data_IF_431433140809
#
_entry.id   IF_431433140809
#
_cell.length_a   1.000
_cell.length_b   1.000
_cell.length_c   1.000
_cell.angle_alpha   90.00
_cell.angle_beta   90.00
_cell.angle_gamma   90.00
#
_symmetry.space_group_name_H-M   'P 1'
#
loop_
_entity.id
_entity.type
_entity.pdbx_description
1 polymer ?
#
# COMPACT_ATOMS: atom_id res chain seq x y z
N UNK A 1 25.59 19.07 28.64
CA UNK A 1 24.08 18.94 29.12
C UNK A 1 23.74 17.54 29.98
N UNK A 2 24.36 16.86 30.01
CA UNK A 2 23.93 15.34 30.92
C UNK A 2 24.33 15.19 32.26
N UNK A 3 25.05 16.36 32.32
CA UNK A 3 25.63 16.54 34.03
C UNK A 3 24.49 17.50 35.02
N UNK A 4 22.83 17.25 34.49
CA UNK A 4 22.11 17.66 35.16
C UNK A 4 20.54 17.17 35.01
N UNK A 5 20.54 16.14 34.80
CA UNK A 5 19.63 15.33 34.54
C UNK A 5 19.52 14.39 34.97
N UNK A 6 20.46 14.04 35.95
CA UNK A 6 19.89 12.58 37.29
C UNK A 6 18.67 12.60 38.05
N UNK A 7 18.59 14.14 38.54
CA UNK A 7 17.86 14.34 39.96
C UNK A 7 16.45 14.90 39.50
N UNK A 8 16.29 14.98 38.20
CA UNK A 8 14.67 14.71 37.01
C UNK A 8 13.99 13.41 36.91
N UNK A 9 14.89 12.85 36.87
CA UNK A 9 14.56 11.29 36.26
C UNK A 9 14.80 10.00 37.71
N UNK A 10 15.76 10.19 38.16
CA UNK A 10 16.64 9.17 39.36
C UNK A 10 16.20 10.11 40.53
N UNK A 11 15.39 9.40 41.24
CA UNK A 11 15.10 10.04 42.57
C UNK A 11 13.82 8.78 43.34
N UNK A 12 13.78 9.01 44.49
CA UNK A 12 12.51 8.83 44.62
C UNK A 12 11.06 9.90 44.50
N UNK A 13 10.24 9.30 43.65
CA UNK A 13 9.10 10.16 42.76
C UNK A 13 8.65 11.57 43.79
N UNK A 14 8.68 11.43 44.95
CA UNK A 14 8.31 12.51 45.69
C UNK A 14 9.62 13.87 45.55
N UNK A 15 10.67 13.65 45.34
CA UNK A 15 11.55 14.53 44.94
C UNK A 15 12.09 14.95 43.66
N UNK A 16 10.80 14.25 42.58
CA UNK A 16 11.45 14.43 40.84
C UNK A 16 10.49 16.20 40.85
N UNK A 17 11.54 16.61 40.76
CA UNK A 17 10.42 18.22 39.74
C UNK A 17 9.34 18.16 39.02
N UNK A 18 8.36 18.85 38.63
CA UNK A 18 7.61 18.51 37.64
C UNK A 18 8.20 19.69 36.55
N UNK A 19 7.64 19.45 35.31
CA UNK A 19 8.23 19.78 33.99
C UNK A 19 8.15 21.12 33.95
N UNK A 20 6.97 21.52 34.37
CA UNK A 20 7.19 23.13 34.53
C UNK A 20 8.45 23.61 35.34
N UNK A 21 9.11 23.23 36.42
CA UNK A 21 10.05 23.57 37.33
C UNK A 21 11.51 22.98 36.38
N UNK A 22 11.53 21.99 35.73
CA UNK A 22 12.83 21.65 35.18
C UNK A 22 12.87 22.52 33.90
N UNK A 23 11.89 22.81 33.06
CA UNK A 23 11.54 23.89 32.17
C UNK A 23 11.80 25.52 32.50
N UNK A 24 11.59 25.46 33.69
CA UNK A 24 12.28 27.58 34.54
C UNK A 24 13.59 27.01 34.80
N UNK A 25 13.93 25.81 34.98
CA UNK A 25 15.36 25.78 35.64
C UNK A 25 16.66 25.84 34.15
N UNK A 26 15.77 25.40 33.17
CA UNK A 26 16.64 25.17 31.96
C UNK A 26 16.70 26.74 31.18
N UNK A 27 15.82 27.72 31.35
CA UNK A 27 15.33 29.08 31.04
C UNK A 27 16.27 29.62 31.90
N UNK A 28 16.38 29.58 33.04
CA UNK A 28 17.70 30.28 34.28
C UNK A 28 19.13 30.13 33.45
N UNK A 29 19.57 28.94 33.37
CA UNK A 29 20.61 29.00 33.28
C UNK A 29 21.69 29.20 31.44
N UNK A 30 20.47 29.24 30.86
CA UNK A 30 20.71 29.57 29.29
C UNK A 30 19.81 30.59 29.05
N UNK A 31 20.53 31.71 28.36
CA UNK A 31 19.37 32.62 27.92
C UNK A 31 18.85 32.39 26.41
N UNK A 32 17.80 32.48 25.50
CA UNK A 32 17.83 31.77 24.81
C UNK A 32 18.30 31.51 23.41
N UNK A 33 19.33 32.98 23.71
CA UNK A 33 20.49 33.45 22.58
C UNK A 33 21.61 32.37 22.74
N UNK A 34 22.07 32.44 24.22
CA UNK A 34 23.02 31.62 24.07
C UNK A 34 22.78 29.60 23.92
N UNK A 35 21.53 29.21 24.49
CA UNK A 35 20.83 28.16 24.20
C UNK A 35 21.05 27.52 22.50
N UNK A 36 20.62 29.10 21.86
CA UNK A 36 20.46 28.43 20.35
C UNK A 36 21.66 28.56 19.75
N UNK A 37 22.66 28.97 19.99
CA UNK A 37 24.08 29.38 20.12
C UNK A 37 24.58 28.18 19.96
N UNK A 38 24.44 27.67 21.04
CA UNK A 38 25.13 25.86 21.75
C UNK A 38 24.60 24.90 20.58
N UNK A 39 23.50 24.90 20.51
CA UNK A 39 23.21 24.27 19.56
C UNK A 39 23.37 24.25 17.50
N UNK A 40 23.26 25.33 17.62
CA UNK A 40 24.18 25.84 15.69
C UNK A 40 25.60 25.82 16.00
N UNK A 41 25.89 25.31 16.77
CA UNK A 41 27.48 24.94 16.59
C UNK A 41 27.64 23.53 17.39
N UNK A 42 26.79 22.77 17.28
CA UNK A 42 26.71 21.15 17.61
C UNK A 42 25.84 20.58 16.33
N UNK A 43 26.96 20.13 15.55
CA UNK A 43 26.35 19.25 14.30
C UNK A 43 25.56 17.97 14.04
N UNK A 44 24.55 18.13 15.06
CA UNK A 44 23.80 16.50 15.27
C UNK A 44 22.23 17.09 16.22
N UNK A 45 22.29 17.96 16.27
CA UNK A 45 20.82 18.44 17.21
C UNK A 45 19.64 19.22 16.45
N UNK A 46 18.18 18.23 16.69
CA UNK A 46 16.78 18.92 15.84
C UNK A 46 16.80 20.17 16.39
N UNK A 47 16.59 21.00 15.78
CA UNK A 47 16.77 22.54 16.36
C UNK A 47 15.18 22.56 16.66
N UNK A 48 14.26 21.79 16.26
CA UNK A 48 13.24 22.13 16.03
C UNK A 48 12.33 21.43 17.65
N UNK A 49 13.04 20.49 17.40
CA UNK A 49 12.77 19.20 19.05
C UNK A 49 13.25 20.59 20.63
N UNK A 50 14.72 21.00 20.19
CA UNK A 50 15.32 21.60 20.91
C UNK A 50 14.13 22.89 21.50
N UNK A 51 14.05 23.61 20.50
CA UNK A 51 12.59 24.58 20.81
C UNK A 51 11.34 24.65 21.71
N UNK A 52 11.08 23.53 20.92
CA UNK A 52 9.84 22.84 21.00
C UNK A 52 9.70 22.47 23.15
N UNK A 53 10.80 21.72 23.39
CA UNK A 53 10.62 21.08 24.77
C UNK A 53 11.30 23.07 25.84
N UNK A 54 11.99 24.13 24.99
CA UNK A 54 12.10 25.49 25.64
C UNK A 54 10.27 25.94 25.78
N UNK A 55 9.91 26.40 24.69
CA UNK A 55 8.71 26.34 25.05
C UNK A 55 7.44 25.39 25.86
N UNK A 56 7.96 24.67 26.22
CA UNK A 56 7.56 23.59 27.25
C UNK A 56 6.56 22.41 25.87
N UNK A 57 6.61 22.90 24.32
CA UNK A 57 6.31 21.96 23.47
C UNK A 57 6.45 20.64 23.49
N UNK A 58 5.32 19.50 23.15
CA UNK A 58 5.40 18.59 23.05
C UNK A 58 5.99 17.92 21.30
N UNK A 59 7.15 17.47 21.48
CA UNK A 59 7.53 17.09 19.90
C UNK A 59 6.59 15.85 19.52
N UNK A 60 6.09 15.88 18.25
CA UNK A 60 4.87 15.31 17.69
C UNK A 60 5.67 14.11 17.26
N UNK A 61 4.87 12.56 17.88
CA UNK A 61 5.52 11.27 17.91
C UNK A 61 5.83 11.40 16.07
N UNK A 62 6.49 11.11 15.17
CA UNK A 62 6.76 11.17 14.38
C UNK A 62 6.00 9.53 13.37
N UNK A 63 5.56 9.40 12.67
CA UNK A 63 4.20 8.58 12.10
C UNK A 63 4.84 6.95 11.81
N UNK A 64 6.32 7.15 12.07
CA UNK A 64 6.93 5.84 12.16
C UNK A 64 7.73 5.57 13.15
N UNK A 65 7.22 5.54 14.50
CA UNK A 65 7.94 5.43 15.56
C UNK A 65 7.02 4.72 15.91
N UNK A 66 7.31 3.08 17.38
CA UNK A 66 6.41 1.79 17.37
C UNK A 66 5.34 2.69 18.58
N UNK A 67 4.44 2.17 18.46
CA UNK A 67 2.99 2.36 19.15
C UNK A 67 3.72 2.14 20.92
N UNK A 68 4.20 1.60 21.21
CA UNK A 68 5.12 1.06 22.41
C UNK A 68 6.13 1.92 22.73
N UNK A 69 6.78 2.63 22.01
CA UNK A 69 7.92 3.69 21.85
C UNK A 69 7.40 5.28 22.04
N UNK A 70 6.18 5.06 21.66
CA UNK A 70 5.16 6.34 21.34
C UNK A 70 4.97 6.56 22.86
N UNK A 71 4.25 5.18 23.46
CA UNK A 71 3.48 5.53 24.39
C UNK A 71 4.88 5.54 25.78
N UNK A 72 5.72 5.07 25.48
CA UNK A 72 6.66 5.06 26.45
C UNK A 72 7.23 6.56 26.94
N UNK A 73 7.39 7.29 25.71
CA UNK A 73 7.95 8.67 25.70
C UNK A 73 6.67 9.36 25.79
N UNK A 74 5.31 8.93 26.04
CA UNK A 74 4.36 9.66 26.67
C UNK A 74 4.71 9.68 28.04
N UNK A 75 4.21 8.21 28.95
CA UNK A 75 4.63 7.94 30.29
C UNK A 75 6.08 8.78 30.44
N UNK A 76 7.28 8.83 30.32
CA UNK A 76 7.99 9.38 30.25
C UNK A 76 7.74 11.12 30.59
N UNK A 77 7.08 12.07 30.19
CA UNK A 77 6.85 13.35 30.05
C UNK A 77 5.65 13.68 30.68
N UNK A 78 5.11 12.84 31.61
CA UNK A 78 3.61 12.92 32.43
C UNK A 78 3.93 14.22 33.32
N UNK A 79 3.22 15.19 33.63
CA UNK A 79 2.98 16.69 34.24
C UNK A 79 3.04 16.22 35.61
N UNK A 80 2.68 14.91 36.14
CA UNK A 80 2.71 14.43 37.61
C UNK A 80 4.02 13.44 37.72
N UNK A 81 5.11 14.01 38.15
CA UNK A 81 6.09 13.47 38.73
C UNK A 81 6.12 11.86 39.16
N UNK A 82 4.82 11.50 39.86
CA UNK A 82 4.66 9.90 40.55
C UNK A 82 4.12 9.00 39.28
N UNK A 83 4.04 9.52 38.07
CA UNK A 83 3.22 8.98 37.22
C UNK A 83 4.30 8.91 36.11
N UNK A 84 5.24 9.26 36.44
CA UNK A 84 6.68 8.87 35.38
C UNK A 84 7.46 7.42 35.45
N UNK A 85 7.52 7.24 34.63
CA UNK A 85 8.26 5.18 35.15
C UNK A 85 10.11 6.13 35.39
N UNK A 86 10.43 5.22 36.17
CA UNK A 86 11.93 4.97 36.71
C UNK A 86 12.78 4.83 35.44
N UNK A 87 14.01 5.64 35.70
CA UNK A 87 15.19 4.80 34.37
C UNK A 87 15.44 3.49 34.17
N UNK A 88 15.55 2.96 35.69
CA UNK A 88 15.37 1.32 35.51
C UNK A 88 14.38 0.63 34.65
N UNK A 89 12.47 0.99 34.97
CA UNK A 89 11.68 1.02 34.02
C UNK A 89 11.80 0.94 32.48
N UNK A 90 12.13 2.25 32.51
CA UNK A 90 12.50 2.65 30.85
C UNK A 90 13.41 2.06 30.25
N UNK A 91 14.72 1.64 30.82
CA UNK A 91 15.22 0.59 30.16
C UNK A 91 14.96 -0.30 30.01
N UNK A 92 14.19 -1.43 30.82
CA UNK A 92 13.57 -2.67 31.09
C UNK A 92 12.58 -2.74 29.62
N UNK A 93 11.59 -1.45 29.93
CA UNK A 93 10.54 -1.69 28.57
C UNK A 93 11.26 -1.43 27.13
N UNK A 94 12.56 -0.26 27.03
CA UNK A 94 13.38 -0.40 26.08
C UNK A 94 13.89 -1.81 25.47
N UNK A 95 14.22 -2.77 26.64
CA UNK A 95 15.13 -4.07 26.49
C UNK A 95 13.72 -4.60 25.94
N UNK A 96 12.61 -4.82 26.70
CA UNK A 96 11.73 -5.73 25.96
C UNK A 96 11.04 -5.16 24.23
N UNK A 97 11.10 -3.98 23.86
CA UNK A 97 11.18 -3.83 22.95
C UNK A 97 12.18 -4.37 21.56
N UNK A 98 13.40 -4.56 22.50
CA UNK A 98 14.10 -5.23 21.31
C UNK A 98 14.57 -6.21 21.85
N UNK A 99 14.01 -7.42 22.96
CA UNK A 99 14.17 -8.44 22.67
C UNK A 99 13.90 -8.96 21.93
N UNK A 100 14.58 -10.05 21.49
CA UNK A 100 14.17 -10.95 20.49
C UNK A 100 13.53 -12.18 20.64
N UNK A 101 12.07 -11.80 21.30
CA UNK A 101 10.86 -12.74 20.74
C UNK A 101 10.32 -12.73 19.83
N UNK A 102 10.87 -14.38 19.55
CA UNK A 102 10.77 -15.20 17.74
C UNK A 102 10.23 -13.89 16.89
N UNK A 103 11.39 -13.19 16.72
CA UNK A 103 10.43 -12.54 15.53
C UNK A 103 9.48 -12.81 14.58
N UNK A 104 8.26 -12.25 14.06
CA UNK A 104 7.29 -13.06 13.60
C UNK A 104 8.01 -12.42 11.82
N UNK A 105 7.07 -13.39 10.80
CA UNK A 105 7.48 -12.70 9.74
C UNK A 105 7.42 -11.32 9.19
N UNK A 106 5.68 -10.62 10.05
CA UNK A 106 5.48 -9.61 10.55
C UNK A 106 6.57 -8.49 10.82
N UNK A 107 7.50 -8.60 11.48
CA UNK A 107 8.22 -7.95 12.70
C UNK A 107 9.75 -7.91 11.40
N UNK A 108 10.32 -9.19 10.66
CA UNK A 108 11.37 -8.89 9.58
C UNK A 108 11.04 -7.92 8.68
N UNK A 109 10.19 -8.07 8.11
CA UNK A 109 9.20 -6.84 7.44
C UNK A 109 9.05 -5.40 7.42
N UNK A 110 8.52 -5.32 9.14
CA UNK A 110 8.31 -4.03 9.74
C UNK A 110 10.15 -3.53 10.05
N UNK A 111 11.04 -4.22 10.46
CA UNK A 111 12.32 -4.05 10.72
C UNK A 111 12.82 -3.26 9.10
N UNK A 112 12.83 -4.37 8.36
CA UNK A 112 13.39 -4.19 6.48
C UNK A 112 12.83 -2.56 6.07
N UNK A 113 11.69 -2.36 6.71
CA UNK A 113 10.69 -1.80 6.12
C UNK A 113 11.47 -0.05 6.66
N UNK A 114 11.72 0.20 7.70
CA UNK A 114 12.95 1.06 8.42
C UNK A 114 13.79 1.40 7.60
N UNK A 115 14.44 0.79 6.88
CA UNK A 115 15.60 0.11 6.05
C UNK A 115 15.08 0.78 4.54
N UNK A 116 13.88 1.21 4.51
CA UNK A 116 13.04 1.61 2.95
C UNK A 116 13.36 0.56 2.37
N UNK A 117 12.83 -0.69 2.49
CA UNK A 117 12.59 -1.68 1.46
C UNK A 117 11.51 -1.92 0.82
N UNK A 118 11.47 -1.63 0.06
CA UNK A 118 9.97 -1.41 -1.18
C UNK A 118 9.40 -2.33 -1.04
N UNK A 119 9.97 -3.76 -1.18
CA UNK A 119 9.02 -5.46 -1.14
C UNK A 119 8.33 -5.50 -0.13
N UNK A 120 8.73 -4.96 1.51
CA UNK A 120 8.69 -5.16 2.55
C UNK A 120 7.74 -4.13 2.95
N UNK A 121 7.88 -3.08 2.53
CA UNK A 121 6.44 -1.84 3.00
C UNK A 121 5.28 -2.57 1.74
N UNK A 122 5.63 -3.56 1.00
CA UNK A 122 4.09 -3.83 0.14
C UNK A 122 3.63 -5.14 0.99
N UNK A 123 4.54 -5.93 1.73
CA UNK A 123 3.94 -6.79 2.92
C UNK A 123 3.84 -6.58 3.71
N UNK A 124 3.68 -5.36 4.54
CA UNK A 124 3.14 -4.72 5.44
C UNK A 124 1.78 -3.65 5.36
N UNK A 125 1.96 -3.54 4.26
CA UNK A 125 0.85 -2.69 3.79
C UNK A 125 -0.42 -3.85 3.77
N UNK A 126 0.03 -5.17 3.45
CA UNK A 126 -0.79 -6.51 3.07
C UNK A 126 -1.61 -6.68 4.47
N UNK A 127 -0.37 -6.84 5.33
CA UNK A 127 -0.77 -7.45 6.54
C UNK A 127 -1.32 -6.39 7.32
N UNK A 128 -1.49 -4.88 7.48
CA UNK A 128 -2.57 -3.80 7.69
C UNK A 128 -3.65 -4.20 7.24
N UNK A 129 -3.68 -4.47 5.51
CA UNK A 129 -5.38 -4.33 4.68
C UNK A 129 -5.77 -5.66 5.39
N UNK A 130 -4.96 -6.83 4.84
CA UNK A 130 -5.88 -8.01 5.45
C UNK A 130 -6.02 -8.72 7.13
N UNK A 131 -5.37 -8.04 7.86
CA UNK A 131 -4.96 -8.02 9.70
C UNK A 131 -4.35 -9.57 9.44
N UNK A 132 -2.86 -9.09 9.05
CA UNK A 132 -2.80 -10.15 8.91
C UNK A 132 -1.07 -10.09 10.51
N UNK A 133 -1.41 -10.45 11.56
CA UNK A 133 -0.48 -10.34 12.66
C UNK A 133 -0.53 -8.52 13.04
N UNK A 134 -1.18 -8.16 12.64
CA UNK A 134 -1.75 -6.84 12.93
C UNK A 134 -3.26 -6.54 13.19
N UNK A 135 -3.45 -5.35 14.01
CA UNK A 135 -4.73 -4.95 13.62
C UNK A 135 -5.30 -4.22 12.16
N UNK A 136 -5.96 -5.00 11.41
CA UNK A 136 -6.45 -4.16 10.15
C UNK A 136 -6.64 -2.60 10.28
N UNK A 137 -5.97 -2.12 9.09
CA UNK A 137 -6.15 -0.76 9.07
C UNK A 137 -5.43 -0.33 7.70
N UNK A 138 -6.56 0.08 7.25
CA UNK A 138 -6.97 0.30 5.35
C UNK A 138 -6.47 1.61 5.06
N UNK A 139 -6.21 2.37 6.19
CA UNK A 139 -5.36 4.01 5.94
C UNK A 139 -3.88 3.92 5.60
N UNK A 140 -3.90 3.07 6.58
CA UNK A 140 -2.19 2.93 6.65
C UNK A 140 -1.90 1.60 6.06
N UNK A 141 -2.77 0.67 5.26
CA UNK A 141 -1.94 0.54 4.17
C UNK A 141 -2.36 1.03 2.98
N UNK A 142 -2.82 2.14 2.84
CA UNK A 142 -3.30 2.57 1.70
C UNK A 142 -2.04 3.50 2.04
N UNK A 143 -1.59 4.28 2.42
CA UNK A 143 0.34 4.92 2.88
C UNK A 143 1.30 4.24 2.66
N UNK A 144 1.30 2.91 3.02
CA UNK A 144 2.43 2.30 2.52
C UNK A 144 2.10 1.82 1.15
N UNK A 145 1.04 1.34 0.37
CA UNK A 145 1.13 1.37 -1.59
C UNK A 145 1.06 2.32 -1.85
N UNK A 146 1.24 3.94 -1.18
CA UNK A 146 1.42 4.92 -2.00
C UNK A 146 2.55 5.40 -2.25
N UNK A 147 3.41 5.04 -0.65
CA UNK A 147 5.09 5.00 -0.54
C UNK A 147 5.88 3.84 -1.41
N UNK A 148 5.10 3.42 -1.69
CA UNK A 148 5.90 2.16 -2.52
C UNK A 148 5.21 2.59 -4.07
N UNK A 149 4.24 2.94 -4.57
CA UNK A 149 3.35 3.21 -5.70
C UNK A 149 4.51 4.73 -6.32
N UNK A 150 5.16 5.29 -5.36
CA UNK A 150 5.89 6.57 -5.64
C UNK A 150 7.69 6.22 -5.79
N UNK A 151 7.84 5.12 -5.72
CA UNK A 151 8.84 4.36 -6.20
C UNK A 151 9.38 4.05 -7.23
N UNK A 152 7.86 4.30 -7.85
CA UNK A 152 7.64 3.49 -9.34
C UNK A 152 7.41 2.19 -9.73
N UNK A 153 7.47 1.48 -8.11
CA UNK A 153 7.17 0.06 -8.25
C UNK A 153 5.72 -0.54 -8.55
N UNK A 154 5.70 -1.50 -9.46
CA UNK A 154 4.58 -1.44 -10.52
C UNK A 154 3.59 -2.20 -9.57
N UNK A 155 3.75 -3.37 -8.93
CA UNK A 155 2.70 -3.69 -7.84
C UNK A 155 2.43 -2.81 -6.87
N UNK A 156 2.97 -1.49 -6.24
CA UNK A 156 2.38 -0.48 -5.40
C UNK A 156 1.20 0.16 -6.07
N UNK A 157 2.01 0.88 -7.41
CA UNK A 157 1.09 1.01 -8.47
C UNK A 157 -0.41 0.48 -8.97
N UNK A 158 -0.43 -0.98 -8.92
CA UNK A 158 -1.56 -1.60 -9.01
C UNK A 158 -2.38 -1.34 -7.84
N UNK A 159 -1.41 -1.52 -6.64
CA UNK A 159 -2.49 -1.39 -5.38
C UNK A 159 -2.88 -0.27 -5.34
N UNK A 160 -2.92 0.81 -5.81
CA UNK A 160 -2.95 2.13 -5.18
C UNK A 160 -4.32 2.69 -6.08
N UNK A 161 -3.64 2.12 -7.58
CA UNK A 161 -4.71 2.02 -8.95
C UNK A 161 -6.62 1.38 -8.37
N UNK A 162 -5.95 0.61 -7.59
CA UNK A 162 -7.51 -0.52 -7.00
C UNK A 162 -7.73 0.23 -5.88
N UNK A 163 -7.18 1.11 -4.77
CA UNK A 163 -7.49 1.45 -3.82
C UNK A 163 -8.59 2.98 -4.09
N UNK A 164 -7.79 3.61 -5.10
CA UNK A 164 -8.96 4.74 -6.11
C UNK A 164 -10.07 4.29 -6.46
N UNK A 165 -10.05 2.59 -7.37
CA UNK A 165 -10.84 2.50 -8.03
C UNK A 165 -11.84 2.14 -7.08
N UNK A 166 -11.81 1.43 -5.98
CA UNK A 166 -12.64 0.79 -4.89
C UNK A 166 -13.35 1.96 -3.82
N UNK A 167 -12.88 3.50 -3.52
CA UNK A 167 -12.87 4.01 -2.62
C UNK A 167 -12.27 3.54 -1.24
N UNK A 168 -11.54 2.66 -1.19
CA UNK A 168 -10.75 2.23 0.30
C UNK A 168 -9.65 2.87 0.60
N UNK A 169 -9.53 2.59 2.06
CA UNK A 169 -8.27 3.47 2.67
C UNK A 169 -8.40 5.23 2.22
N UNK A 170 -9.76 5.39 1.58
CA UNK A 170 -9.79 7.62 1.17
C UNK A 170 -11.02 7.59 1.25
N UNK A 171 -11.47 9.45 1.05
CA UNK A 171 -12.57 9.68 1.58
C UNK A 171 -13.99 9.08 0.02
N UNK A 172 -13.62 8.68 -1.10
CA UNK A 172 -14.65 8.32 -2.09
C UNK A 172 -13.77 7.61 -3.46
N UNK A 173 -14.24 6.72 -4.09
CA UNK A 173 -13.35 6.18 -5.47
C UNK A 173 -13.16 7.73 -6.12
N UNK A 174 -12.34 7.20 -7.28
CA UNK A 174 -11.74 8.55 -8.05
C UNK A 174 -11.05 7.53 -9.32
N UNK A 175 -11.86 7.56 -10.12
CA UNK A 175 -11.62 6.32 -11.53
C UNK A 175 -10.50 7.27 -12.30
N UNK A 176 -10.74 8.59 -12.34
CA UNK A 176 -9.52 8.92 -13.46
C UNK A 176 -8.14 8.85 -12.79
N UNK A 177 -8.02 9.19 -10.90
CA UNK A 177 -6.58 8.43 -10.34
C UNK A 177 -6.42 7.38 -10.85
N UNK A 178 -6.81 6.13 -11.04
CA UNK A 178 -7.31 4.59 -10.86
C UNK A 178 -6.59 4.00 -12.16
N UNK A 179 -7.03 5.14 -13.11
CA UNK A 179 -6.70 4.85 -14.36
C UNK A 179 -5.37 5.11 -14.57
N UNK A 180 -4.90 6.57 -13.94
CA UNK A 180 -3.59 7.28 -14.21
C UNK A 180 -2.56 6.13 -13.57
N UNK A 181 -3.14 5.57 -12.07
CA UNK A 181 -1.76 4.51 -11.35
C UNK A 181 -2.34 3.45 -12.09
N UNK A 182 -2.78 2.85 -13.03
CA UNK A 182 -3.11 1.49 -14.16
C UNK A 182 -2.13 1.73 -15.04
N UNK A 183 -2.61 3.26 -15.49
CA UNK A 183 -1.40 3.24 -16.91
C UNK A 183 -0.01 3.29 -16.11
N UNK A 184 0.46 3.86 -15.00
CA UNK A 184 2.23 3.58 -14.60
C UNK A 184 2.48 2.34 -14.56
N UNK A 185 1.20 1.49 -13.71
CA UNK A 185 1.41 0.24 -13.35
C UNK A 185 2.01 -0.85 -14.32
N UNK A 186 1.17 -0.83 -15.73
CA UNK A 186 1.39 -1.34 -17.17
C UNK A 186 2.01 -0.74 -17.90
N UNK A 187 2.81 0.23 -17.96
CA UNK A 187 4.07 0.70 -18.72
C UNK A 187 5.29 0.47 -17.82
N UNK A 188 5.16 0.29 -16.32
CA UNK A 188 6.27 -0.62 -15.35
C UNK A 188 5.79 -2.23 -15.35
N UNK A 189 5.74 -2.80 -16.43
CA UNK A 189 5.18 -3.91 -17.08
C UNK A 189 4.27 -4.78 -15.85
N UNK A 190 3.84 -4.59 -15.34
CA UNK A 190 2.28 -5.21 -14.60
C UNK A 190 1.35 -5.54 -15.44
N UNK A 191 1.23 -7.04 -15.36
CA UNK A 191 0.34 -7.37 -16.08
C UNK A 191 -1.04 -7.73 -15.60
N UNK A 192 -1.53 -7.30 -14.55
CA UNK A 192 -2.75 -7.30 -14.21
C UNK A 192 -2.77 -5.85 -14.17
N UNK A 193 -2.28 -5.12 -13.81
CA UNK A 193 -2.86 -3.57 -14.36
C UNK A 193 -2.89 -3.02 -15.87
N UNK A 194 -2.42 -3.96 -16.42
CA UNK A 194 -2.29 -3.92 -17.97
C UNK A 194 -3.35 -4.26 -18.84
N UNK A 195 -4.35 -5.35 -17.77
CA UNK A 195 -5.75 -6.10 -18.33
C UNK A 195 -6.38 -5.23 -17.52
N UNK A 196 -6.42 -4.21 -16.67
CA UNK A 196 -7.35 -3.82 -15.81
C UNK A 196 -7.48 -2.63 -16.62
N UNK A 197 -6.80 -1.83 -17.32
CA UNK A 197 -6.60 -0.63 -18.08
C UNK A 197 -6.88 -1.19 -19.52
N UNK A 198 -6.88 -2.01 -19.67
CA UNK A 198 -7.53 -3.18 -21.44
C UNK A 198 -8.90 -2.99 -20.65
N UNK A 199 -9.78 -3.24 -19.57
CA UNK A 199 -10.94 -3.05 -19.44
C UNK A 199 -11.66 -1.93 -19.15
N UNK A 200 -11.02 -1.00 -18.59
CA UNK A 200 -11.21 0.38 -18.96
C UNK A 200 -11.29 1.09 -20.48
N UNK A 201 -10.20 0.97 -21.47
CA UNK A 201 -10.24 1.06 -22.67
C UNK A 201 -11.75 0.57 -23.40
N UNK A 202 -11.76 -1.00 -23.15
CA UNK A 202 -12.80 -1.97 -23.44
C UNK A 202 -14.36 -1.24 -23.13
N UNK A 203 -14.64 -1.04 -22.11
CA UNK A 203 -16.03 -0.64 -21.85
C UNK A 203 -16.14 0.87 -22.06
N UNK A 204 -15.12 2.15 -22.56
CA UNK A 204 -14.79 3.15 -22.20
C UNK A 204 -15.60 4.08 -20.68
N UNK A 205 -14.98 3.23 -19.96
CA UNK A 205 -15.34 4.01 -18.67
C UNK A 205 -14.36 4.83 -18.14
N UNK A 206 -14.72 6.31 -17.89
CA UNK A 206 -13.67 6.86 -17.35
C UNK A 206 -12.01 7.23 -18.57
N UNK A 207 -12.01 6.85 -19.59
CA UNK A 207 -11.52 6.77 -21.08
C UNK A 207 -12.21 7.09 -22.11
N UNK A 208 -12.10 7.39 -23.33
CA UNK A 208 -12.52 7.18 -24.31
C UNK A 208 -12.34 5.50 -25.19
N UNK A 209 -13.39 4.91 -25.43
CA UNK A 209 -13.63 3.52 -25.57
C UNK A 209 -12.82 3.88 -26.76
N UNK A 210 -12.39 2.50 -26.72
CA UNK A 210 -10.97 1.98 -28.03
C UNK A 210 -10.23 0.35 -27.95
N UNK A 211 -11.06 -0.30 -28.60
CA UNK A 211 -10.98 -1.67 -28.47
C UNK A 211 -9.25 -2.47 -29.36
N UNK A 212 -8.49 -1.31 -29.75
CA UNK A 212 -7.36 -1.95 -30.31
C UNK A 212 -6.24 -1.30 -29.35
N UNK A 213 -6.62 -0.26 -28.57
CA UNK A 213 -5.52 -0.32 -27.19
C UNK A 213 -5.78 -1.69 -26.33
N UNK A 214 -7.89 -1.63 -25.95
CA UNK A 214 -7.65 -2.76 -25.00
C UNK A 214 -7.48 -4.09 -25.82
N UNK A 215 -6.93 -4.55 -26.81
CA UNK A 215 -6.26 -5.60 -27.33
C UNK A 215 -4.86 -6.27 -27.27
N UNK A 216 -4.03 -4.55 -27.31
CA UNK A 216 -2.56 -4.08 -26.81
C UNK A 216 -2.51 -4.76 -25.66
N UNK A 217 -2.99 -4.35 -24.66
CA UNK A 217 -3.08 -4.19 -23.32
C UNK A 217 -3.38 -5.58 -22.61
N UNK A 218 -4.35 -6.40 -23.16
CA UNK A 218 -4.34 -8.24 -23.45
C UNK A 218 -3.81 -8.46 -23.42
N UNK A 219 -2.87 -8.21 -25.19
CA UNK A 219 -1.87 -9.38 -25.26
C UNK A 219 -0.90 -9.05 -24.54
N UNK A 220 -0.62 -7.47 -23.99
CA UNK A 220 0.42 -7.85 -22.59
C UNK A 220 0.40 -8.30 -21.81
N UNK A 221 -0.87 -8.80 -21.41
CA UNK A 221 -1.24 -9.26 -19.95
C UNK A 221 -1.03 -10.97 -20.21
N UNK A 222 -1.77 -11.67 -21.53
CA UNK A 222 -1.66 -12.84 -22.20
C UNK A 222 -0.43 -13.23 -22.37
N UNK A 223 0.65 -12.28 -22.51
CA UNK A 223 1.74 -12.72 -22.55
C UNK A 223 2.65 -12.90 -21.22
N UNK A 224 1.88 -12.38 -20.19
CA UNK A 224 2.57 -12.59 -18.64
C UNK A 224 1.82 -14.21 -18.09
N UNK A 225 0.93 -14.90 -18.76
CA UNK A 225 0.36 -15.82 -18.34
C UNK A 225 -0.79 -15.57 -17.35
N UNK A 226 -1.29 -14.04 -17.75
CA UNK A 226 -2.51 -13.86 -16.41
C UNK A 226 -3.50 -14.19 -17.58
N UNK A 227 -4.57 -15.38 -16.92
CA UNK A 227 -6.00 -15.89 -17.37
C UNK A 227 -6.69 -15.33 -17.68
N UNK A 228 -7.27 -14.02 -17.03
CA UNK A 228 -7.83 -13.07 -17.15
C UNK A 228 -7.83 -11.99 -18.46
N UNK A 229 -6.44 -11.74 -18.94
CA UNK A 229 -6.18 -11.39 -20.04
C UNK A 229 -6.25 -11.91 -20.99
N UNK A 230 -5.63 -13.51 -20.77
CA UNK A 230 -5.98 -14.32 -22.16
C UNK A 230 -7.46 -14.11 -22.58
N UNK A 231 -8.51 -14.22 -21.35
CA UNK A 231 -9.83 -14.33 -21.94
C UNK A 231 -10.10 -13.38 -22.23
N UNK A 232 -9.68 -11.90 -22.28
CA UNK A 232 -10.41 -11.05 -22.39
C UNK A 232 -9.53 -10.47 -23.63
N UNK A 233 -8.42 -11.10 -24.05
CA UNK A 233 -7.65 -11.15 -25.24
C UNK A 233 -8.64 -11.95 -26.47
N UNK A 234 -9.57 -13.32 -25.91
CA UNK A 234 -10.31 -13.93 -26.99
C UNK A 234 -11.04 -13.42 -27.02
N UNK A 235 -11.84 -12.84 -26.33
CA UNK A 235 -13.38 -11.97 -26.51
C UNK A 235 -13.35 -11.26 -26.87
N UNK A 236 -12.18 -9.95 -26.99
CA UNK A 236 -11.98 -8.36 -27.56
C UNK A 236 -12.00 -8.90 -29.15
N UNK A 237 -11.11 -9.42 -29.42
CA UNK A 237 -10.14 -9.75 -30.89
C UNK A 237 -11.06 -10.33 -31.46
N UNK A 238 -11.75 -10.83 -31.16
CA UNK A 238 -13.41 -11.61 -32.09
C UNK A 238 -13.74 -10.40 -33.23
N UNK A 239 -13.97 -10.85 -34.29
CA UNK A 239 -14.19 -10.14 -35.42
C UNK A 239 -13.72 -8.97 -36.02
N UNK A 240 -12.62 -8.59 -34.96
CA UNK A 240 -11.30 -7.22 -35.29
C UNK A 240 -10.05 -8.26 -35.77
N UNK A 241 -9.35 -8.66 -35.35
CA UNK A 241 -8.19 -9.74 -35.64
C UNK A 241 -8.00 -11.31 -34.93
N UNK A 242 -9.02 -11.66 -34.51
CA UNK A 242 -8.99 -13.23 -34.00
C UNK A 242 -10.35 -14.01 -34.35
N UNK A 243 -10.31 -14.72 -35.26
CA UNK A 243 -11.29 -15.74 -35.39
C UNK A 243 -11.43 -16.82 -34.49
N UNK A 244 -12.52 -17.57 -34.61
CA UNK A 244 -13.33 -18.06 -33.42
C UNK A 244 -12.64 -19.18 -33.44
N UNK A 245 -11.77 -19.92 -34.28
CA UNK A 245 -10.76 -21.03 -33.55
C UNK A 245 -9.64 -20.59 -32.69
N UNK A 246 -8.86 -19.26 -33.09
CA UNK A 246 -8.11 -18.58 -32.29
C UNK A 246 -8.50 -18.37 -31.24
N UNK A 247 -9.76 -17.66 -30.79
CA UNK A 247 -10.88 -17.05 -29.41
C UNK A 247 -10.65 -18.77 -28.89
N UNK A 248 -10.82 -19.63 -29.24
CA UNK A 248 -11.17 -20.93 -28.37
C UNK A 248 -9.65 -21.54 -27.89
N UNK A 249 -8.59 -21.37 -28.51
CA UNK A 249 -7.44 -21.85 -28.27
C UNK A 249 -7.29 -20.77 -26.68
N UNK A 250 -7.45 -19.42 -27.01
CA UNK A 250 -7.31 -18.75 -26.16
C UNK A 250 -8.04 -18.70 -24.98
N UNK A 251 -9.15 -19.29 -25.01
CA UNK A 251 -10.13 -19.88 -23.96
C UNK A 251 -9.54 -21.44 -23.27
N UNK A 252 -8.79 -22.55 -24.01
CA UNK A 252 -8.44 -23.45 -23.53
C UNK A 252 -7.49 -22.97 -22.76
N UNK A 253 -6.49 -22.03 -22.85
CA UNK A 253 -5.16 -21.97 -22.40
C UNK A 253 -5.67 -21.13 -21.07
N UNK A 254 -6.55 -20.09 -21.01
CA UNK A 254 -6.87 -19.38 -19.76
C UNK A 254 -8.24 -20.38 -18.60
N UNK A 255 -8.61 -21.86 -19.53
CA UNK A 255 -9.53 -22.69 -18.49
C UNK A 255 -8.47 -23.11 -18.06
N UNK A 256 -7.04 -23.92 -18.82
CA UNK A 256 -5.81 -24.84 -18.16
C UNK A 256 -5.20 -23.74 -16.94
N UNK A 257 -5.01 -22.54 -17.04
CA UNK A 257 -5.09 -21.82 -15.87
C UNK A 257 -5.84 -21.64 -14.75
N UNK A 258 -6.87 -22.41 -14.87
CA UNK A 258 -8.27 -22.41 -13.87
C UNK A 258 -9.20 -21.10 -13.83
N UNK A 259 -9.20 -20.94 -15.28
CA UNK A 259 -10.18 -19.49 -14.85
C UNK A 259 -11.54 -19.92 -15.37
N UNK A 260 -12.17 -19.78 -14.60
CA UNK A 260 -13.80 -20.30 -14.25
C UNK A 260 -14.81 -19.72 -15.85
N UNK A 261 -14.26 -18.56 -15.75
CA UNK A 261 -14.76 -17.67 -16.80
C UNK A 261 -15.10 -18.49 -18.51
N UNK A 262 -13.53 -18.75 -18.65
CA UNK A 262 -13.23 -19.08 -19.58
C UNK A 262 -13.44 -20.86 -19.97
N UNK A 263 -13.41 -21.58 -19.20
CA UNK A 263 -13.93 -22.53 -18.58
C UNK A 263 -15.60 -22.80 -19.04
N UNK A 264 -16.62 -21.92 -18.84
CA UNK A 264 -17.63 -21.68 -18.81
C UNK A 264 -18.01 -21.32 -20.92
N UNK A 265 -17.11 -20.49 -21.18
CA UNK A 265 -16.79 -20.01 -22.39
C UNK A 265 -16.81 -21.05 -23.08
N UNK A 266 -16.07 -22.04 -23.05
CA UNK A 266 -15.68 -23.27 -23.77
C UNK A 266 -16.95 -24.24 -24.07
N UNK A 267 -17.60 -24.09 -22.66
CA UNK A 267 -18.87 -25.27 -22.02
C UNK A 267 -19.97 -24.76 -23.55
N UNK A 268 -20.13 -23.34 -23.71
CA UNK A 268 -20.69 -22.79 -23.97
C UNK A 268 -20.73 -23.16 -25.74
N UNK A 269 -19.10 -22.80 -26.08
CA UNK A 269 -18.33 -23.17 -27.59
C UNK A 269 -19.16 -24.58 -28.07
N UNK A 270 -18.86 -25.52 -27.16
CA UNK A 270 -19.19 -26.86 -27.36
C UNK A 270 -20.95 -26.84 -27.83
N UNK A 271 -21.72 -26.41 -26.80
CA UNK A 271 -23.04 -26.75 -26.47
C UNK A 271 -23.77 -26.31 -28.05
N UNK A 272 -23.01 -24.98 -28.63
CA UNK A 272 -22.82 -24.12 -29.50
C UNK A 272 -23.04 -24.93 -30.85
N UNK A 273 -22.08 -26.29 -30.68
CA UNK A 273 -21.42 -26.42 -32.11
C UNK A 273 -20.28 -25.94 -32.74
N UNK A 274 -20.19 -24.84 -32.30
CA UNK A 274 -19.19 -23.88 -32.82
C UNK A 274 -17.71 -24.43 -32.32
N UNK A 275 -17.28 -25.53 -32.94
CA UNK A 275 -16.03 -26.07 -32.57
C UNK A 275 -15.77 -27.08 -33.99
N UNK A 276 -16.15 -26.89 -35.00
CA UNK A 276 -15.20 -27.37 -36.22
C UNK A 276 -16.60 -28.20 -37.07
N UNK A 277 -16.71 -27.43 -38.14
CA UNK A 277 -17.04 -27.91 -39.51
C UNK A 277 -16.44 -27.36 -40.53
N UNK A 278 -15.79 -27.68 -41.19
CA UNK A 278 -14.21 -27.31 -42.20
C UNK A 278 -14.61 -25.85 -42.70
N UNK A 279 -13.87 -24.82 -42.56
CA UNK A 279 -13.50 -24.08 -43.46
C UNK A 279 -14.55 -23.00 -44.21
N UNK A 280 -15.31 -22.89 -43.49
CA UNK A 280 -16.41 -21.64 -43.62
C UNK A 280 -16.09 -19.96 -43.05
N UNK A 281 -15.58 -19.28 -44.27
CA UNK A 281 -15.56 -18.04 -44.01
C UNK A 281 -17.29 -17.41 -43.78
N UNK A 282 -17.61 -17.50 -42.31
CA UNK A 282 -18.65 -16.88 -42.05
C UNK A 282 -18.21 -15.08 -41.99
N UNK A 283 -18.81 -14.53 -43.67
CA UNK A 283 -18.71 -13.03 -43.58
C UNK A 283 -19.56 -12.55 -42.46
N UNK A 284 -18.77 -11.10 -41.50
CA UNK A 284 -19.27 -10.06 -40.53
C UNK A 284 -20.86 -9.66 -41.01
N UNK A 285 -21.82 -10.40 -41.26
CA UNK A 285 -23.35 -10.32 -41.08
C UNK A 285 -23.91 -10.85 -40.50
N UNK A 286 -23.88 -12.42 -39.72
CA UNK A 286 -24.39 -12.88 -38.96
C UNK A 286 -23.61 -12.99 -37.66
N UNK A 287 -23.65 -12.15 -36.59
CA UNK A 287 -23.39 -12.08 -35.16
C UNK A 287 -24.39 -12.34 -34.69
N UNK A 288 -24.46 -13.58 -33.78
CA UNK A 288 -25.78 -13.75 -33.03
C UNK A 288 -25.54 -12.46 -31.99
N UNK A 289 -26.84 -12.19 -31.88
CA UNK A 289 -27.17 -11.05 -30.79
C UNK A 289 -26.95 -12.18 -29.55
N UNK A 290 -25.70 -12.14 -28.99
CA UNK A 290 -25.31 -13.35 -28.10
C UNK A 290 -26.35 -11.83 -27.02
N UNK A 291 -27.32 -12.29 -26.73
CA UNK A 291 -28.24 -11.51 -25.85
C UNK A 291 -27.21 -10.86 -24.42
N UNK A 292 -27.24 -10.19 -24.48
CA UNK A 292 -26.68 -9.14 -22.74
C UNK A 292 -27.18 -9.25 -22.26
N UNK A 293 -28.59 -10.40 -21.71
CA UNK A 293 -29.22 -10.37 -20.60
C UNK A 293 -28.64 -11.30 -19.75
N UNK A 294 -27.47 -12.84 -20.37
CA UNK A 294 -26.71 -13.46 -19.46
C UNK A 294 -25.61 -12.50 -18.52
N UNK A 295 -25.73 -11.73 -18.74
CA UNK A 295 -24.30 -10.51 -17.75
C UNK A 295 -25.25 -10.30 -16.34
N UNK A 296 -26.39 -10.81 -15.56
CA UNK A 296 -26.37 -10.23 -14.23
C UNK A 296 -26.90 -12.00 -13.81
N UNK A 297 -25.47 -12.11 -13.28
CA UNK A 297 -25.76 -12.92 -11.63
C UNK A 297 -24.17 -12.75 -11.24
N UNK A 298 -23.69 -12.71 -10.16
CA UNK A 298 -22.79 -12.87 -8.98
C UNK A 298 -21.53 -12.24 -9.69
#
# INVERSE_FOLDING_TARGET
MLDFIPDCWDGEPENRPSMIAVVERLKKKFSIEEFVRSILLSESHDFGLALDIILGLRPIIILDNPDDYARLYTDCWDGEPENRPSMSAVVERLKTMISPTTKTTLDLFMLATRKNHTLAQCYVGICYDEGRGVAKDVNLAFDYYLRVANKDFAAGQLFIGYRYEIGLGIIKSNLKKAIKWYTKAANNGNVIASNNLGNYYKNGKGVKKDYHKAIKLFQYSAKGNYSSGILNLGYCGIGININMQKAFELYETAANLENKIAQFNLACMYENGNVIDKGLDIGTKDLPNMDIRMLKIG
#
